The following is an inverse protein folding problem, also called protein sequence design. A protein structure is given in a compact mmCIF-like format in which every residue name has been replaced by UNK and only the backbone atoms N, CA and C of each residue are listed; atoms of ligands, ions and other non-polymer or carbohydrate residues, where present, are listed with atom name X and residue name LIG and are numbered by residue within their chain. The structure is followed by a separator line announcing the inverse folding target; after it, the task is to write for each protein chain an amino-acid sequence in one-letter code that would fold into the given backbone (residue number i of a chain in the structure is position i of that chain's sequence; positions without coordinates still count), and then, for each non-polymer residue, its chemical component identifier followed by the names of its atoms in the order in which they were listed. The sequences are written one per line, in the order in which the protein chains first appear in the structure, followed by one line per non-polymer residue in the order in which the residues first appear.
data_IF_520643525460
#
_entry.id   IF_520643525460
#
_cell.length_a   1.000
_cell.length_b   1.000
_cell.length_c   1.000
_cell.angle_alpha   90.00
_cell.angle_beta   90.00
_cell.angle_gamma   90.00
#
_symmetry.space_group_name_H-M   'P 1'
#
loop_
_entity.id
_entity.type
_entity.pdbx_description
1 polymer ?
#
# COMPACT_ATOMS: atom_id res chain seq x y z
N UNK A 1 11.59 -6.34 -14.10
CA UNK A 1 10.30 -5.47 -13.41
C UNK A 1 10.07 -5.82 -12.45
N UNK A 2 10.27 -4.64 -11.22
CA UNK A 2 10.05 -4.65 -9.76
C UNK A 2 8.10 -4.64 -9.76
N UNK A 3 8.01 -5.45 -8.92
CA UNK A 3 6.46 -5.38 -8.21
C UNK A 3 5.97 -5.16 -7.29
N UNK A 4 4.98 -4.05 -6.71
CA UNK A 4 5.41 -4.15 -5.23
C UNK A 4 3.98 -3.63 -5.19
N UNK A 5 3.25 -5.01 -4.22
CA UNK A 5 1.63 -4.93 -3.67
C UNK A 5 1.73 -4.63 -2.25
N UNK A 6 0.85 -3.88 -2.01
CA UNK A 6 0.96 -3.18 -0.47
C UNK A 6 -0.76 -3.19 -0.34
N UNK A 7 -1.28 -3.32 0.74
CA UNK A 7 -2.02 -3.63 1.42
C UNK A 7 -2.28 -2.80 2.83
N UNK A 8 -3.14 -1.89 2.58
CA UNK A 8 -3.77 -0.76 3.36
C UNK A 8 -5.08 -1.11 4.15
N UNK A 9 -5.20 -0.54 5.14
CA UNK A 9 -6.93 -0.15 5.75
C UNK A 9 -7.02 1.01 4.88
N UNK A 10 -8.90 0.66 4.28
CA UNK A 10 -9.69 2.19 3.74
C UNK A 10 -9.43 3.06 4.98
N UNK A 11 -9.62 4.25 4.08
CA UNK A 11 -9.74 5.26 5.54
C UNK A 11 -8.76 7.01 5.01
N UNK A 12 -7.95 6.04 4.02
CA UNK A 12 -7.06 7.63 3.69
C UNK A 12 -7.59 8.25 2.46
N UNK A 13 -7.27 9.58 2.29
CA UNK A 13 -7.72 10.19 1.26
C UNK A 13 -6.85 9.81 -0.19
N UNK A 14 -7.31 10.15 -1.14
CA UNK A 14 -6.51 9.84 -2.28
C UNK A 14 -5.36 10.37 -2.39
N UNK A 15 -4.73 11.36 -1.94
CA UNK A 15 -3.32 11.97 -2.15
C UNK A 15 -2.36 12.14 -1.28
N UNK A 16 -2.95 10.85 0.12
CA UNK A 16 -2.05 9.93 0.82
C UNK A 16 -1.42 8.88 -0.06
N UNK A 17 -2.45 8.01 -1.10
CA UNK A 17 -2.14 6.87 -1.70
C UNK A 17 -1.27 7.43 -2.57
N UNK A 18 -1.69 8.36 -3.35
CA UNK A 18 -0.64 9.08 -4.43
C UNK A 18 0.49 9.38 -3.95
N UNK A 19 0.80 9.78 -2.99
CA UNK A 19 2.18 9.55 -2.28
C UNK A 19 2.81 8.66 -1.64
N UNK A 20 1.90 7.65 -1.45
CA UNK A 20 2.65 6.05 -1.33
C UNK A 20 3.40 5.76 -2.25
N UNK A 21 2.27 5.78 -3.46
CA UNK A 21 3.14 5.70 -4.88
C UNK A 21 4.11 5.96 -5.33
N UNK A 22 4.20 7.22 -4.81
CA UNK A 22 5.40 7.80 -5.52
C UNK A 22 6.64 7.81 -4.45
N UNK A 23 6.51 7.92 -3.23
CA UNK A 23 8.10 7.90 -2.95
C UNK A 23 8.25 6.07 -2.80
N UNK A 24 7.34 4.97 -2.83
CA UNK A 24 7.40 3.53 -2.47
C UNK A 24 8.53 3.93 -4.15
N UNK A 25 7.56 4.06 -5.90
CA UNK A 25 8.44 4.33 -6.84
C UNK A 25 10.01 4.55 -6.41
N UNK A 26 10.14 5.84 -5.80
CA UNK A 26 11.58 6.19 -6.19
C UNK A 26 12.39 5.49 -5.14
N UNK A 27 12.22 5.06 -3.70
CA UNK A 27 12.83 3.80 -2.71
C UNK A 27 13.22 2.80 -3.40
N UNK A 28 12.71 2.03 -4.99
CA UNK A 28 12.46 0.88 -5.33
C UNK A 28 13.59 1.16 -6.45
N UNK A 29 13.35 2.24 -7.33
CA UNK A 29 14.06 2.60 -8.42
C UNK A 29 15.94 2.81 -7.84
N UNK A 30 15.92 3.52 -7.02
CA UNK A 30 17.23 3.97 -6.37
C UNK A 30 17.66 3.04 -5.66
N UNK A 31 16.86 1.87 -5.11
CA UNK A 31 17.38 0.54 -4.40
C UNK A 31 18.08 -0.19 -5.43
N UNK A 32 17.45 -0.55 -6.63
CA UNK A 32 17.82 -1.65 -7.35
C UNK A 32 18.23 -1.32 -8.85
N UNK A 33 18.30 0.22 -8.54
CA UNK A 33 19.22 0.81 -9.96
C UNK A 33 17.84 0.31 -10.92
N UNK A 34 16.36 0.57 -10.90
CA UNK A 34 15.85 0.48 -12.50
C UNK A 34 14.88 1.44 -12.51
N UNK A 35 14.88 1.53 -13.35
CA UNK A 35 14.09 3.02 -13.86
C UNK A 35 13.02 3.41 -13.62
N UNK A 36 12.55 4.71 -12.93
CA UNK A 36 10.76 4.82 -12.63
C UNK A 36 9.96 3.87 -13.52
N UNK A 37 10.34 4.02 -14.81
CA UNK A 37 9.30 3.55 -15.56
C UNK A 37 8.97 2.01 -15.70
N UNK A 38 9.69 1.45 -15.04
CA UNK A 38 9.44 -0.08 -15.02
C UNK A 38 9.16 -0.64 -13.65
N UNK A 39 8.50 0.26 -12.57
CA UNK A 39 8.34 -0.21 -11.24
C UNK A 39 6.56 0.08 -11.37
N UNK A 40 6.39 -1.05 -10.97
CA UNK A 40 5.09 -1.30 -10.76
C UNK A 40 4.48 -1.27 -9.79
N UNK A 41 3.70 0.01 -8.73
CA UNK A 41 3.35 -0.71 -7.40
C UNK A 41 1.80 -0.71 -7.29
N UNK A 42 1.31 -1.30 -6.61
CA UNK A 42 0.00 -1.51 -6.63
C UNK A 42 -0.76 -1.88 -4.83
N UNK A 43 -1.63 -0.99 -4.84
CA UNK A 43 -2.12 -0.46 -3.57
C UNK A 43 -3.56 -1.07 -3.29
N UNK A 44 -3.85 -1.78 -2.28
CA UNK A 44 -5.08 -2.54 -2.07
C UNK A 44 -5.77 -2.02 -1.12
N UNK A 45 -7.23 -1.59 -0.70
CA UNK A 45 -7.56 -0.55 0.18
C UNK A 45 -8.19 -2.02 0.72
N UNK A 46 -8.23 -2.28 1.94
CA UNK A 46 -9.12 -3.63 2.34
C UNK A 46 -10.08 -2.74 3.83
N UNK A 47 -11.28 -3.24 3.66
CA UNK A 47 -12.29 -2.74 4.56
C UNK A 47 -12.06 -3.26 5.80
N UNK A 48 -12.25 -2.64 6.89
CA UNK A 48 -11.73 -2.70 8.56
C UNK A 48 -12.40 -4.05 8.83
N UNK A 49 -14.02 -3.96 7.90
CA UNK A 49 -14.55 -5.50 8.19
C UNK A 49 -13.87 -6.83 8.00
N UNK A 50 -12.62 -6.91 6.68
CA UNK A 50 -12.03 -7.62 6.85
C UNK A 50 -10.48 -7.27 6.76
N UNK A 51 -10.09 -7.12 7.65
CA UNK A 51 -9.01 -6.74 8.30
C UNK A 51 -9.02 -7.78 9.41
N UNK A 52 -8.68 -8.71 10.09
CA UNK A 52 -8.70 -9.23 10.95
C UNK A 52 -7.29 -9.41 11.56
N UNK A 53 -7.15 -9.64 12.90
CA UNK A 53 -6.29 -9.51 13.72
C UNK A 53 -6.29 -10.56 15.16
N UNK A 54 -5.54 -11.27 15.30
CA UNK A 54 -6.13 -12.15 16.53
C UNK A 54 -7.57 -12.78 15.88
N UNK A 55 -8.15 -13.02 15.36
CA UNK A 55 -9.54 -13.29 14.72
C UNK A 55 -10.69 -12.64 14.23
N UNK A 56 -10.13 -11.58 14.91
CA UNK A 56 -11.23 -10.47 14.77
C UNK A 56 -11.46 -9.24 13.94
N UNK A 57 -11.88 -8.66 13.65
CA UNK A 57 -11.93 -8.17 12.44
C UNK A 57 -11.30 -6.38 13.18
N UNK A 58 -10.53 -5.57 13.14
CA UNK A 58 -10.10 -4.26 12.76
C UNK A 58 -11.11 -3.44 13.36
N UNK A 59 -12.37 -3.23 12.64
CA UNK A 59 -13.56 -2.92 13.28
C UNK A 59 -14.08 -3.32 14.75
N UNK A 60 -14.04 -4.72 14.83
CA UNK A 60 -14.71 -4.75 16.36
C UNK A 60 -13.61 -4.64 16.86
N UNK A 61 -12.48 -4.24 16.98
CA UNK A 61 -11.16 -3.83 17.37
C UNK A 61 -11.38 -2.63 17.91
N UNK A 62 -12.22 -1.88 17.36
CA UNK A 62 -12.30 -0.48 17.28
C UNK A 62 -10.93 0.02 16.79
N UNK A 63 -9.93 -0.45 15.67
CA UNK A 63 -9.22 -0.12 15.32
C UNK A 63 -9.35 0.34 13.67
#
# INVERSE_FOLDING_TARGET
VPLIQIQIMEGRPPEKINALIKNVTNTVSESLDAPKENVRVIVTEVPKTHWGIGGESAKDLGR
#
